data_IF_960315676226
#
_entry.id   IF_960315676226
#
_cell.length_a   1.000
_cell.length_b   1.000
_cell.length_c   1.000
_cell.angle_alpha   90.00
_cell.angle_beta   90.00
_cell.angle_gamma   90.00
#
_symmetry.space_group_name_H-M   'P 1'
#
loop_
_entity.id
_entity.type
_entity.pdbx_description
1 polymer ?
#
# COMPACT_ATOMS: atom_id res chain seq x y z
N UNK A 1 17.58 3.18 6.27
CA UNK A 1 18.46 3.91 5.31
C UNK A 1 19.78 4.15 6.05
N UNK A 2 19.68 5.12 7.26
CA UNK A 2 20.59 5.25 7.97
C UNK A 2 21.84 4.74 7.88
N UNK A 3 21.00 3.35 9.21
CA UNK A 3 21.92 2.17 9.18
C UNK A 3 22.43 1.74 7.84
N UNK A 4 21.91 1.90 6.43
CA UNK A 4 22.87 0.89 5.48
C UNK A 4 23.59 1.74 4.93
N UNK A 5 22.95 3.34 4.40
CA UNK A 5 24.10 3.80 3.73
C UNK A 5 25.48 4.23 4.44
N UNK A 6 25.52 4.48 5.98
CA UNK A 6 26.48 4.89 6.62
C UNK A 6 27.41 6.41 6.55
N UNK A 7 26.53 7.22 5.34
CA UNK A 7 27.02 8.50 5.50
C UNK A 7 25.49 9.83 5.50
N UNK A 8 25.44 10.47 6.06
CA UNK A 8 24.41 10.98 6.08
C UNK A 8 23.76 12.09 5.02
N UNK A 9 24.96 12.44 4.50
CA UNK A 9 24.23 13.49 2.89
C UNK A 9 24.18 12.26 2.15
N UNK A 10 24.24 11.05 1.75
CA UNK A 10 24.03 10.11 1.07
C UNK A 10 22.45 9.54 1.37
N UNK A 11 22.21 9.42 2.72
CA UNK A 11 21.08 8.84 3.05
C UNK A 11 19.95 10.32 2.77
N UNK A 12 20.24 11.76 3.41
CA UNK A 12 19.74 12.83 2.53
C UNK A 12 19.13 13.06 1.26
N UNK A 13 19.71 12.18 -0.41
CA UNK A 13 20.00 12.36 -1.32
C UNK A 13 19.29 10.80 -1.71
N UNK A 14 19.32 9.92 -0.86
CA UNK A 14 18.42 8.78 -1.38
C UNK A 14 16.88 9.15 -0.97
N UNK A 15 16.96 9.67 0.44
CA UNK A 15 15.40 10.37 0.73
C UNK A 15 14.80 11.46 -0.21
N UNK A 16 15.62 12.36 -0.69
CA UNK A 16 14.78 12.96 -1.74
C UNK A 16 14.39 12.41 -2.64
N UNK A 17 15.43 11.23 -3.56
CA UNK A 17 15.11 10.52 -4.41
C UNK A 17 13.61 10.00 -4.11
N UNK A 18 13.84 9.19 -2.84
CA UNK A 18 12.53 8.43 -3.09
C UNK A 18 11.40 9.35 -2.30
N UNK A 19 11.26 10.76 -1.60
CA UNK A 19 9.87 11.43 -2.01
C UNK A 19 9.45 11.92 -3.09
N UNK A 20 10.72 12.63 -3.90
CA UNK A 20 10.53 13.14 -5.07
C UNK A 20 10.34 12.18 -6.52
N UNK A 21 11.05 11.48 -6.24
CA UNK A 21 10.94 10.84 -7.68
C UNK A 21 10.05 9.15 -7.77
N UNK A 22 10.47 8.57 -6.32
CA UNK A 22 9.07 7.46 -6.22
C UNK A 22 8.14 7.36 -6.04
N UNK A 23 7.90 8.19 -4.63
CA UNK A 23 6.47 8.73 -4.54
C UNK A 23 5.80 10.15 -4.55
N UNK A 24 5.53 9.93 -5.82
CA UNK A 24 5.17 11.86 -5.93
C UNK A 24 3.99 11.81 -5.21
N UNK A 25 3.67 13.09 -4.75
CA UNK A 25 1.93 13.24 -4.02
C UNK A 25 1.84 12.70 -2.68
N UNK A 26 2.88 11.83 -1.87
CA UNK A 26 2.49 11.20 -1.00
C UNK A 26 2.78 12.02 0.54
N UNK A 27 3.53 12.74 0.49
CA UNK A 27 3.47 13.85 1.16
C UNK A 27 3.77 15.12 1.20
N UNK A 28 2.58 15.39 -0.07
CA UNK A 28 1.86 16.92 0.26
C UNK A 28 0.65 16.62 1.03
N UNK A 29 0.15 17.89 1.28
CA UNK A 29 -0.84 18.14 2.17
C UNK A 29 -2.42 17.61 1.65
N UNK A 30 -2.50 17.38 0.55
CA UNK A 30 -3.78 16.75 0.14
C UNK A 30 -3.38 15.42 -0.15
N UNK A 31 -2.19 14.79 0.00
CA UNK A 31 -1.89 13.36 0.09
C UNK A 31 -2.49 12.64 -0.80
N UNK A 32 -2.27 12.97 -2.30
CA UNK A 32 -3.03 12.63 -3.36
C UNK A 32 -2.79 11.39 -3.72
N UNK A 33 -1.31 11.35 -3.75
CA UNK A 33 -0.33 10.08 -4.09
C UNK A 33 -1.13 8.88 -3.29
N UNK A 34 -1.00 8.86 -1.85
CA UNK A 34 -1.55 7.75 -0.89
C UNK A 34 -2.87 7.79 -1.34
N UNK A 35 -3.92 8.44 -1.65
CA UNK A 35 -5.26 8.66 -1.90
C UNK A 35 -5.45 8.14 -3.46
N UNK A 36 -4.32 8.26 -4.42
CA UNK A 36 -4.06 7.38 -5.46
C UNK A 36 -4.03 5.92 -5.41
N UNK A 37 -3.00 5.49 -4.17
CA UNK A 37 -2.86 4.11 -4.11
C UNK A 37 -3.89 3.37 -3.39
N UNK A 38 -4.66 4.21 -2.34
CA UNK A 38 -5.48 3.59 -1.64
C UNK A 38 -6.90 3.10 -2.99
N UNK A 39 -7.23 4.03 -3.90
CA UNK A 39 -8.05 3.66 -4.91
C UNK A 39 -7.99 2.50 -5.56
N UNK A 40 -6.25 2.56 -6.25
CA UNK A 40 -6.08 1.65 -7.34
C UNK A 40 -5.89 0.41 -6.51
N UNK A 41 -5.73 0.06 -4.97
CA UNK A 41 -5.55 -0.72 -4.43
C UNK A 41 -7.13 -1.41 -4.06
N UNK A 42 -8.39 -0.71 -4.17
CA UNK A 42 -9.40 -0.88 -4.13
C UNK A 42 -10.04 -1.59 -5.42
N UNK A 43 -9.48 -0.95 -6.97
CA UNK A 43 -10.03 -1.15 -7.95
C UNK A 43 -8.88 -2.51 -8.05
N UNK A 44 -7.96 -3.04 -7.72
CA UNK A 44 -7.27 -4.22 -7.96
C UNK A 44 -7.85 -5.64 -6.94
N UNK A 45 -8.34 -5.44 -6.03
CA UNK A 45 -9.18 -6.02 -5.36
C UNK A 45 -10.43 -6.35 -5.71
N UNK A 46 -11.40 -5.56 -6.47
CA UNK A 46 -12.16 -5.90 -6.59
C UNK A 46 -12.13 -6.45 -8.23
N UNK A 47 -11.26 -6.13 -9.14
CA UNK A 47 -11.01 -6.58 -10.01
C UNK A 47 -10.49 -8.64 -9.57
N UNK A 48 -9.40 -8.76 -8.87
CA UNK A 48 -9.01 -9.82 -8.60
C UNK A 48 -9.56 -10.94 -7.70
N UNK A 49 -10.65 -10.31 -7.09
CA UNK A 49 -11.01 -10.87 -5.54
C UNK A 49 -12.46 -10.34 -5.54
N UNK A 50 -13.34 -10.63 -6.50
CA UNK A 50 -15.00 -9.82 -6.43
C UNK A 50 -15.60 -9.92 -5.06
N UNK A 51 -15.50 -10.93 -4.68
CA UNK A 51 -16.59 -11.76 -3.38
C UNK A 51 -15.43 -10.66 -2.27
N UNK A 52 -14.55 -10.88 -2.03
CA UNK A 52 -13.59 -10.34 -0.74
C UNK A 52 -14.05 -8.78 -1.16
N UNK A 53 -14.39 -7.82 -2.15
CA UNK A 53 -14.51 -6.56 -2.10
C UNK A 53 -15.92 -6.44 -1.64
N UNK A 54 -16.97 -7.61 -2.31
CA UNK A 54 -17.92 -6.93 -2.24
C UNK A 54 -18.29 -7.27 -0.31
N UNK A 55 -17.51 -8.46 0.38
CA UNK A 55 -17.55 -8.47 2.03
C UNK A 55 -17.08 -7.27 2.90
N UNK A 56 -15.97 -6.67 1.98
CA UNK A 56 -15.65 -5.37 2.21
C UNK A 56 -16.54 -4.00 2.36
N UNK A 57 -17.44 -3.96 1.63
CA UNK A 57 -18.36 -2.88 0.78
C UNK A 57 -19.51 -3.30 1.64
N UNK A 58 -19.91 -4.05 2.21
CA UNK A 58 -21.23 -4.74 2.80
C UNK A 58 -20.92 -4.38 4.35
N UNK A 59 -19.51 -4.65 4.69
CA UNK A 59 -19.48 -4.32 6.54
C UNK A 59 -19.01 -2.84 6.38
N UNK A 60 -19.01 -1.55 5.16
CA UNK A 60 -18.69 -0.47 5.15
C UNK A 60 -17.14 -0.34 5.37
N UNK A 61 -16.34 -1.09 5.21
CA UNK A 61 -15.05 -0.67 5.47
C UNK A 61 -14.39 0.19 4.38
N UNK A 62 -14.00 1.46 4.67
CA UNK A 62 -12.95 2.15 4.11
C UNK A 62 -11.64 1.70 3.79
N UNK A 63 -11.13 1.62 3.07
CA UNK A 63 -9.93 1.10 3.03
C UNK A 63 -8.90 2.38 3.72
N UNK A 64 -8.96 3.46 3.47
CA UNK A 64 -8.05 4.18 3.98
C UNK A 64 -7.93 4.82 5.49
N UNK A 65 -8.95 4.04 6.12
CA UNK A 65 -8.67 3.48 7.48
C UNK A 65 -7.75 2.65 8.10
N UNK A 66 -7.72 1.76 7.35
CA UNK A 66 -6.66 0.71 7.95
C UNK A 66 -5.20 0.56 6.82
N UNK A 67 -5.42 1.23 5.55
CA UNK A 67 -3.77 1.18 4.71
C UNK A 67 -3.21 2.46 4.32
N UNK A 68 -4.05 3.52 5.19
CA UNK A 68 -3.37 4.81 4.94
C UNK A 68 -1.75 4.50 5.24
N UNK A 69 -1.63 4.29 6.43
CA UNK A 69 -0.08 3.77 7.56
C UNK A 69 0.71 3.22 6.42
N UNK A 70 0.39 2.18 5.50
CA UNK A 70 0.83 1.09 4.92
C UNK A 70 1.68 2.18 3.60
N UNK A 71 0.84 3.00 3.09
CA UNK A 71 1.96 4.15 1.91
C UNK A 71 2.39 5.15 2.55
N UNK A 72 1.79 6.09 3.30
CA UNK A 72 2.61 6.97 3.65
C UNK A 72 4.00 6.66 4.46
N UNK A 73 3.98 5.29 5.08
CA UNK A 73 5.25 5.26 5.92
C UNK A 73 5.94 4.06 4.74
N UNK A 74 5.85 3.84 4.16
CA UNK A 74 6.01 2.75 3.04
C UNK A 74 6.26 1.53 3.64
N UNK A 75 5.68 0.85 4.48
CA UNK A 75 5.49 0.00 5.20
C UNK A 75 6.22 -0.12 6.44
N UNK A 76 7.39 0.49 7.05
CA UNK A 76 8.16 0.94 8.02
C UNK A 76 7.86 0.97 9.24
N UNK A 77 5.99 1.21 9.49
CA UNK A 77 5.68 1.48 10.78
C UNK A 77 5.07 0.09 11.26
N UNK A 78 4.89 -0.64 10.23
CA UNK A 78 3.87 -2.22 10.05
C UNK A 78 4.95 -3.11 9.94
N UNK A 79 5.72 -3.74 9.45
CA UNK A 79 6.39 -4.55 9.07
C UNK A 79 7.63 -4.58 9.69
N UNK A 80 8.56 -5.83 9.82
CA UNK A 80 9.67 -5.96 10.40
C UNK A 80 10.84 -5.39 9.12
N UNK A 81 11.65 -4.86 9.86
CA UNK A 81 12.67 -3.87 9.36
C UNK A 81 13.71 -4.72 8.44
N UNK A 82 14.12 -5.63 8.61
CA UNK A 82 14.69 -6.74 7.73
C UNK A 82 13.72 -7.15 6.50
N UNK A 83 12.29 -6.91 6.44
CA UNK A 83 11.21 -7.62 5.46
C UNK A 83 10.92 -6.17 4.94
N UNK A 84 11.04 -4.52 5.06
CA UNK A 84 10.81 -3.49 4.56
C UNK A 84 12.11 -3.16 3.98
N UNK A 85 13.47 -3.60 4.32
CA UNK A 85 14.78 -3.36 3.58
C UNK A 85 14.37 -4.05 2.53
N UNK A 86 14.13 -5.34 2.69
CA UNK A 86 13.95 -6.01 1.04
C UNK A 86 13.10 -5.35 0.12
N UNK A 87 11.85 -4.91 0.72
CA UNK A 87 10.90 -4.06 -0.07
C UNK A 87 11.35 -3.22 -0.55
N UNK A 88 12.32 -2.06 -0.37
CA UNK A 88 12.90 -1.53 -0.28
C UNK A 88 14.23 -1.29 -1.50
N UNK A 89 14.72 -2.46 -1.49
CA UNK A 89 15.51 -3.20 -2.35
C UNK A 89 15.28 -3.31 -3.72
N UNK A 90 13.94 -3.75 -3.85
CA UNK A 90 13.37 -4.17 -4.65
C UNK A 90 12.22 -2.51 -5.43
N UNK A 91 12.33 -1.86 -4.49
CA UNK A 91 11.55 -0.58 -4.87
C UNK A 91 12.29 0.64 -5.65
N UNK A 92 13.76 0.60 -5.21
CA UNK A 92 14.63 1.06 -5.51
C UNK A 92 15.05 0.32 -7.14
N UNK A 93 15.08 -0.77 -7.27
CA UNK A 93 15.36 -1.37 -8.96
C UNK A 93 14.51 -1.49 -9.66
N UNK A 94 12.80 -1.61 -9.54
CA UNK A 94 11.77 -2.00 -10.02
C UNK A 94 10.80 -0.99 -9.92
N UNK A 95 10.84 0.02 -8.60
CA UNK A 95 9.79 1.36 -8.74
C UNK A 95 8.60 0.97 -7.81
N UNK A 96 7.88 2.09 -7.87
CA UNK A 96 6.80 2.03 -6.99
C UNK A 96 5.78 1.39 -7.00
N UNK A 97 5.73 0.50 -8.10
CA UNK A 97 4.70 -0.95 -8.48
C UNK A 97 4.80 -2.20 -7.49
N UNK A 98 6.38 -1.89 -6.72
CA UNK A 98 6.43 -2.43 -5.70
C UNK A 98 5.34 -2.57 -4.51
N UNK A 99 5.23 -1.54 -4.26
CA UNK A 99 4.21 -1.00 -3.29
C UNK A 99 3.08 -1.36 -3.33
N UNK A 100 2.29 -1.67 -4.60
CA UNK A 100 0.93 -2.33 -4.90
C UNK A 100 0.76 -3.62 -4.86
N UNK A 101 1.96 -4.22 -5.24
CA UNK A 101 2.33 -5.43 -4.92
C UNK A 101 2.28 -5.98 -3.64
N UNK A 102 2.78 -5.38 -2.72
CA UNK A 102 3.42 -5.92 -0.84
C UNK A 102 1.81 -5.32 -0.68
N UNK A 103 1.15 -4.74 -0.79
CA UNK A 103 -0.25 -3.93 -0.21
C UNK A 103 -1.50 -5.09 -0.97
N UNK A 104 -1.42 -5.97 -2.14
CA UNK A 104 -2.24 -6.54 -2.84
C UNK A 104 -2.11 -8.02 -1.86
N UNK A 105 -0.53 -8.40 -2.03
CA UNK A 105 0.04 -9.59 -0.95
C UNK A 105 -0.14 -9.85 0.07
N UNK A 106 -0.39 -8.68 1.13
CA UNK A 106 -0.90 -8.45 2.65
C UNK A 106 -2.33 -8.91 2.81
N UNK A 107 -3.12 -8.42 1.70
CA UNK A 107 -4.39 -8.79 1.44
C UNK A 107 -4.81 -9.82 1.18
N UNK A 108 -4.44 -10.17 -0.06
CA UNK A 108 -4.84 -11.61 -0.28
C UNK A 108 -4.02 -13.12 0.46
N UNK A 109 -3.00 -12.62 1.44
CA UNK A 109 -2.34 -14.15 1.93
C UNK A 109 -3.32 -13.84 3.11
N UNK A 110 -3.98 -12.99 3.59
CA UNK A 110 -5.46 -13.46 4.73
C UNK A 110 -6.54 -13.36 4.67
N UNK A 111 -6.80 -13.36 3.09
CA UNK A 111 -8.29 -13.38 2.41
C UNK A 111 -9.14 -14.19 3.30
N UNK A 112 -8.64 -15.68 3.66
CA UNK A 112 -9.65 -16.36 4.42
C UNK A 112 -10.03 -15.46 5.87
N UNK A 113 -8.84 -15.20 6.51
CA UNK A 113 -9.14 -14.25 7.86
C UNK A 113 -10.10 -13.34 7.79
N UNK A 114 -10.03 -12.58 6.72
CA UNK A 114 -11.38 -10.97 6.13
C UNK A 114 -12.46 -11.67 5.86
N UNK A 115 -11.89 -13.12 5.46
CA UNK A 115 -13.78 -13.28 5.30
C UNK A 115 -14.26 -14.14 6.77
N UNK A 116 -13.74 -14.50 7.30
CA UNK A 116 -14.15 -15.33 8.60
C UNK A 116 -14.41 -13.95 10.00
N UNK A 117 -13.95 -12.78 9.40
CA UNK A 117 -14.71 -11.40 10.24
C UNK A 117 -15.64 -11.30 9.16
N UNK A 118 -16.83 -11.10 10.43
CA UNK A 118 -18.02 -11.01 10.09
C UNK A 118 -18.68 -9.56 9.96
N UNK A 119 -18.27 -8.82 10.71
CA UNK A 119 -18.44 -7.43 11.19
C UNK A 119 -17.26 -6.25 11.01
N UNK A 120 -17.65 -4.87 11.00
CA UNK A 120 -16.56 -3.72 11.05
C UNK A 120 -15.52 -3.96 11.97
N UNK A 121 -15.60 -4.16 13.16
CA UNK A 121 -14.53 -4.14 13.99
C UNK A 121 -13.77 -5.34 13.93
N UNK A 122 -14.15 -6.56 13.23
CA UNK A 122 -13.20 -7.78 13.54
C UNK A 122 -12.38 -7.65 12.31
N UNK A 123 -12.80 -6.59 10.93
CA UNK A 123 -12.52 -7.15 10.16
C UNK A 123 -11.00 -5.09 10.10
N UNK A 124 -11.65 -4.46 10.99
CA UNK A 124 -10.48 -3.83 11.32
C UNK A 124 -9.01 -3.89 11.69
N UNK A 125 -9.74 -4.61 12.84
CA UNK A 125 -8.70 -5.84 13.83
C UNK A 125 -8.11 -6.77 13.03
N UNK A 126 -8.43 -7.36 11.61
CA UNK A 126 -7.62 -8.22 10.97
C UNK A 126 -6.76 -7.84 10.17
N UNK A 127 -7.16 -6.28 9.22
CA UNK A 127 -6.20 -5.30 8.86
C UNK A 127 -4.96 -4.90 9.67
N UNK A 128 -5.14 -4.89 11.29
CA UNK A 128 -3.62 -4.19 12.10
C UNK A 128 -2.87 -5.70 12.24
N UNK A 129 -3.60 -6.94 12.38
CA UNK A 129 -2.66 -8.49 12.62
C UNK A 129 -2.21 -8.87 11.54
N UNK A 130 -2.84 -8.48 10.29
CA UNK A 130 -2.05 -8.54 8.82
C UNK A 130 -0.64 -8.78 8.65
N UNK A 131 -0.36 -7.69 9.33
CA UNK A 131 1.29 -6.95 9.03
C UNK A 131 1.90 -7.06 10.44
N UNK A 132 1.10 -7.97 11.34
CA UNK A 132 2.27 -8.59 11.91
C UNK A 132 2.55 -9.94 12.89
N UNK A 133 1.82 -10.56 11.30
CA UNK A 133 1.79 -12.07 11.33
C UNK A 133 3.52 -12.71 11.28
N UNK A 134 3.68 -13.64 11.93
CA UNK A 134 5.08 -14.39 11.49
C UNK A 134 5.38 -14.83 9.97
N UNK A 135 4.62 -14.69 9.16
CA UNK A 135 5.21 -14.58 7.86
C UNK A 135 5.91 -13.22 7.28
N UNK A 136 5.74 -12.18 7.72
CA UNK A 136 6.06 -10.89 7.95
C UNK A 136 7.89 -11.52 8.11
N UNK A 137 8.33 -11.88 9.30
CA UNK A 137 9.44 -12.28 9.85
C UNK A 137 10.64 -12.87 9.09
N UNK A 138 10.05 -13.51 8.14
CA UNK A 138 11.07 -14.43 7.40
C UNK A 138 10.80 -13.26 5.38
N UNK A 139 11.69 -12.67 5.70
CA UNK A 139 11.59 -11.65 4.71
C UNK A 139 11.59 -12.27 2.61
N UNK A 140 12.69 -13.58 2.59
CA UNK A 140 12.60 -14.35 1.34
C UNK A 140 11.62 -14.74 0.95
N UNK A 141 11.07 -15.83 1.97
CA UNK A 141 9.37 -16.34 1.68
C UNK A 141 8.31 -14.91 1.29
N UNK A 142 8.26 -14.23 2.37
CA UNK A 142 7.33 -13.10 2.20
C UNK A 142 7.35 -12.80 0.61
N UNK A 143 8.68 -12.06 0.52
CA UNK A 143 8.61 -11.35 -1.13
C UNK A 143 8.06 -12.54 -2.17
N UNK A 144 9.05 -13.71 -2.11
CA UNK A 144 8.46 -14.54 -2.85
C UNK A 144 6.85 -14.76 -3.06
N UNK A 145 6.37 -14.76 -1.80
CA UNK A 145 4.68 -14.63 -1.73
C UNK A 145 4.18 -13.51 -2.50
N UNK A 146 4.47 -12.11 -2.32
CA UNK A 146 4.63 -11.03 -2.49
C UNK A 146 4.49 -11.10 -4.43
N UNK A 147 5.47 -11.84 -5.08
CA UNK A 147 5.57 -12.42 -6.31
C UNK A 147 4.58 -12.86 -6.87
N UNK A 148 4.24 -14.15 -6.10
CA UNK A 148 3.54 -15.26 -6.28
C UNK A 148 1.82 -14.46 -6.40
N UNK A 149 1.08 -14.49 -5.48
CA UNK A 149 0.25 -13.74 -5.07
C UNK A 149 -0.19 -12.22 -5.56
N UNK A 150 0.31 -11.55 -5.91
CA UNK A 150 0.14 -10.18 -6.89
C UNK A 150 -0.26 -10.80 -8.13
N UNK A 151 0.50 -11.79 -8.73
CA UNK A 151 0.74 -11.95 -10.08
C UNK A 151 1.15 -11.40 -11.14
N UNK A 152 0.70 -11.12 -12.54
CA UNK A 152 0.88 -9.94 -13.26
C UNK A 152 0.05 -8.96 -13.08
N UNK A 153 0.89 -7.81 -12.45
CA UNK A 153 0.50 -6.12 -12.67
C UNK A 153 1.73 -5.77 -13.55
N UNK A 154 0.78 -5.11 -14.59
CA UNK A 154 1.68 -4.15 -15.42
C UNK A 154 2.15 -3.14 -14.80
N UNK A 155 3.28 -2.47 -15.46
CA UNK A 155 2.99 -0.99 -14.70
C UNK A 155 2.41 -0.25 -15.52
N UNK A 156 2.32 -0.16 -16.84
CA UNK A 156 0.85 0.41 -17.23
C UNK A 156 -0.54 0.64 -16.60
N UNK A 157 -0.93 -0.81 -16.25
CA UNK A 157 -2.07 -0.51 -15.52
C UNK A 157 -2.36 -0.14 -14.15
N UNK A 158 -1.07 -0.36 -13.82
CA UNK A 158 -0.78 0.51 -11.91
C UNK A 158 -0.95 1.71 -12.22
N UNK A 159 -0.05 2.41 -13.00
CA UNK A 159 -0.09 3.55 -13.53
C UNK A 159 -1.66 4.45 -14.37
N UNK A 160 -2.47 3.61 -15.09
CA UNK A 160 -3.64 3.91 -15.17
C UNK A 160 -4.68 4.12 -14.09
N UNK A 161 -4.82 3.23 -13.33
CA UNK A 161 -5.40 3.59 -12.23
C UNK A 161 -5.03 4.38 -11.20
N UNK A 162 -3.57 4.68 -10.89
CA UNK A 162 -2.87 5.50 -10.24
C UNK A 162 -3.54 7.26 -10.98
N UNK A 163 -3.47 7.23 -11.75
CA UNK A 163 -3.81 8.45 -12.47
C UNK A 163 -5.86 8.91 -12.24
N UNK A 164 -6.31 7.91 -12.32
CA UNK A 164 -7.81 8.00 -12.25
C UNK A 164 -8.24 8.39 -10.67
N UNK A 165 -7.11 7.61 -9.91
CA UNK A 165 -7.23 7.56 -8.19
C UNK A 165 -6.73 9.08 -7.89
N UNK A 166 -6.24 9.85 -8.36
CA UNK A 166 -5.12 11.14 -8.13
C UNK A 166 -6.57 11.89 -8.68
N UNK A 167 -6.50 12.04 -9.94
CA UNK A 167 -7.95 12.85 -10.59
C UNK A 167 -9.16 12.96 -9.69
N UNK A 168 -9.59 11.96 -9.09
CA UNK A 168 -11.12 11.72 -8.07
C UNK A 168 -10.34 12.40 -6.92
N UNK A 169 -9.10 12.40 -6.43
CA UNK A 169 -9.01 12.83 -5.02
C UNK A 169 -8.97 14.65 -5.22
N UNK A 170 -8.64 15.12 -6.36
CA UNK A 170 -8.82 16.36 -6.88
C UNK A 170 -9.98 16.96 -6.72
N UNK A 171 -10.72 16.24 -7.24
CA UNK A 171 -11.96 16.51 -7.44
C UNK A 171 -12.96 16.47 -6.03
N UNK A 172 -12.45 15.91 -5.15
CA UNK A 172 -13.59 15.49 -3.87
C UNK A 172 -12.75 16.92 -2.94
N UNK A 173 -11.48 16.93 -2.90
CA UNK A 173 -10.96 18.16 -2.75
C UNK A 173 -11.36 19.38 -2.84
N UNK A 174 -11.66 19.76 -4.12
CA UNK A 174 -12.04 20.70 -4.47
C UNK A 174 -13.66 21.28 -4.14
N UNK A 175 -14.25 20.14 -4.37
CA UNK A 175 -16.06 19.76 -3.68
C UNK A 175 -15.68 20.48 -2.54
N UNK A 176 -14.99 20.21 -1.47
CA UNK A 176 -15.09 20.44 0.08
C UNK A 176 -14.59 21.89 0.06
N UNK A 177 -13.56 22.27 -0.84
CA UNK A 177 -13.05 23.64 -0.58
C UNK A 177 -14.02 24.68 -0.90
N UNK A 178 -15.11 24.36 -1.93
CA UNK A 178 -16.13 25.05 -1.92
C UNK A 178 -17.24 24.90 -1.13
N UNK A 179 -17.56 24.38 -0.43
CA UNK A 179 -18.05 24.11 0.78
C UNK A 179 -18.54 24.83 2.13
N UNK A 180 -17.23 25.29 2.05
CA UNK A 180 -16.34 26.60 3.22
C UNK A 180 -16.19 27.62 3.00
#
# INVERSE_FOLDING_TARGET
>A
MLLVVGNEESVFWLLSVLIEGILPGYHTRDMTGVLAEIYSLGKLIQEKKPVLWSHLEYNNVDLSLVVTKWFVCVFVEVLPIETVLRIWDCLFYEGNKIIMRVAVALIFANEENLFMSQDFGSIIECFKTIVQNKAALHCHSFMENVFKLSGPLPRASINQLRKEGEEKALKENEADTKRV
#
